data_IF_429443743668
#
_entry.id   IF_429443743668
#
_cell.length_a   1.000
_cell.length_b   1.000
_cell.length_c   1.000
_cell.angle_alpha   90.00
_cell.angle_beta   90.00
_cell.angle_gamma   90.00
#
_symmetry.space_group_name_H-M   'P 1'
#
loop_
_entity.id
_entity.type
_entity.pdbx_description
1 polymer ?
#
# COMPACT_ATOMS: atom_id res chain seq x y z
N UNK A 1 7.69 30.03 -20.91
CA UNK A 1 6.96 30.25 -19.91
C UNK A 1 7.53 28.98 -18.85
N UNK A 2 8.11 29.36 -17.66
CA UNK A 2 8.68 28.19 -17.27
C UNK A 2 8.50 28.08 -16.14
N UNK A 3 8.40 26.47 -17.16
CA UNK A 3 8.46 25.26 -16.65
C UNK A 3 8.75 25.37 -14.83
N UNK A 4 7.31 24.98 -13.96
CA UNK A 4 8.08 24.86 -12.98
C UNK A 4 8.43 23.61 -12.61
N UNK A 5 9.56 23.49 -11.65
CA UNK A 5 10.27 22.69 -11.63
C UNK A 5 9.33 21.22 -10.81
N UNK A 6 8.39 22.14 -10.31
CA UNK A 6 7.11 21.09 -9.40
C UNK A 6 5.79 21.72 -10.04
N UNK A 7 4.90 21.25 -10.52
CA UNK A 7 3.78 21.51 -10.93
C UNK A 7 2.78 21.17 -9.32
N UNK A 8 1.63 22.55 -9.31
CA UNK A 8 0.81 21.96 -8.58
C UNK A 8 -0.37 21.06 -8.24
N UNK A 9 -0.24 21.18 -9.99
CA UNK A 9 -1.60 19.99 -10.58
C UNK A 9 -1.07 18.51 -10.71
N UNK A 10 -1.93 17.51 -10.66
CA UNK A 10 -1.43 16.29 -11.18
C UNK A 10 -1.11 16.07 -11.99
N UNK A 11 -1.52 16.34 -13.19
CA UNK A 11 -1.27 16.32 -14.99
C UNK A 11 0.31 16.66 -14.65
N UNK A 12 0.59 17.56 -14.18
CA UNK A 12 2.03 18.08 -14.06
C UNK A 12 2.87 17.22 -13.94
N UNK A 13 2.97 16.97 -12.35
CA UNK A 13 3.83 16.23 -11.74
C UNK A 13 3.72 14.74 -12.50
N UNK A 14 2.64 14.23 -13.11
CA UNK A 14 2.99 12.81 -13.74
C UNK A 14 4.01 13.35 -14.97
N UNK A 15 3.55 14.23 -15.60
CA UNK A 15 4.25 14.75 -16.78
C UNK A 15 5.91 14.87 -16.63
N UNK A 16 5.90 15.26 -15.23
CA UNK A 16 7.72 15.59 -14.42
C UNK A 16 8.26 13.87 -13.83
N UNK A 17 7.50 13.29 -13.57
CA UNK A 17 8.03 11.86 -13.08
C UNK A 17 8.28 10.98 -14.15
N UNK A 18 7.25 11.03 -14.98
CA UNK A 18 7.43 10.68 -16.65
C UNK A 18 8.69 11.07 -17.15
N UNK A 19 9.06 12.23 -17.47
CA UNK A 19 10.09 13.16 -17.88
C UNK A 19 11.27 12.58 -17.52
N UNK A 20 11.19 13.04 -15.83
CA UNK A 20 12.58 12.36 -14.95
C UNK A 20 13.20 10.98 -14.98
N UNK A 21 11.98 10.21 -15.43
CA UNK A 21 12.07 8.73 -15.35
C UNK A 21 12.05 8.22 -13.67
N UNK A 22 11.00 8.60 -12.65
CA UNK A 22 10.87 8.62 -11.36
C UNK A 22 10.31 7.14 -10.96
N UNK A 23 9.09 6.73 -12.16
CA UNK A 23 8.65 5.04 -12.10
C UNK A 23 9.49 3.85 -13.16
N UNK A 24 10.50 4.70 -13.52
CA UNK A 24 10.85 3.91 -14.96
C UNK A 24 12.91 3.30 -14.88
N UNK A 25 13.14 4.18 -14.22
CA UNK A 25 14.87 4.59 -14.02
C UNK A 25 15.66 3.49 -13.99
N UNK A 26 14.89 2.55 -12.70
CA UNK A 26 15.74 1.53 -12.78
C UNK A 26 15.25 0.41 -13.08
N UNK A 27 13.93 0.38 -13.74
CA UNK A 27 13.60 -0.70 -14.44
C UNK A 27 14.62 -1.58 -14.73
N UNK A 28 15.63 -1.21 -15.75
CA UNK A 28 16.66 -2.36 -16.40
C UNK A 28 17.75 -2.91 -15.79
N UNK A 29 17.93 -1.97 -14.49
CA UNK A 29 18.57 -2.50 -13.48
C UNK A 29 18.22 -3.89 -12.90
N UNK A 30 16.45 -3.63 -12.29
CA UNK A 30 16.05 -4.58 -11.82
C UNK A 30 15.91 -5.71 -12.72
N UNK A 31 15.58 -5.87 -14.00
CA UNK A 31 16.15 -6.84 -14.82
C UNK A 31 16.93 -7.40 -14.92
N UNK A 32 18.26 -7.75 -14.29
CA UNK A 32 19.46 -8.56 -14.12
C UNK A 32 19.03 -9.70 -13.17
N UNK A 33 19.27 -10.52 -12.86
CA UNK A 33 18.61 -11.53 -12.48
C UNK A 33 19.84 -11.59 -10.81
N UNK A 34 20.80 -11.05 -10.84
CA UNK A 34 21.31 -10.94 -9.64
C UNK A 34 21.00 -9.97 -8.67
N UNK A 35 21.14 -8.69 -9.23
CA UNK A 35 20.55 -7.35 -8.81
C UNK A 35 19.14 -7.57 -8.47
N UNK A 36 17.90 -8.33 -9.33
CA UNK A 36 16.10 -8.70 -8.76
C UNK A 36 16.48 -9.10 -7.13
N UNK A 37 17.08 -10.27 -6.66
CA UNK A 37 17.09 -10.84 -5.74
C UNK A 37 17.70 -10.01 -4.70
N UNK A 38 18.66 -9.15 -4.96
CA UNK A 38 19.40 -8.01 -4.08
C UNK A 38 18.55 -7.12 -3.59
N UNK A 39 17.66 -6.33 -4.64
CA UNK A 39 16.19 -5.62 -4.60
C UNK A 39 15.61 -5.93 -4.06
N UNK A 40 15.09 -7.03 -4.01
CA UNK A 40 13.85 -7.46 -3.23
C UNK A 40 14.27 -8.00 -2.15
N UNK A 41 15.55 -8.19 -1.72
CA UNK A 41 16.14 -8.50 -0.29
C UNK A 41 16.28 -7.16 0.39
N UNK A 42 16.43 -6.16 -0.18
CA UNK A 42 16.31 -4.93 0.23
C UNK A 42 15.10 -4.60 0.52
N UNK A 43 13.93 -4.24 -0.50
CA UNK A 43 13.14 -4.27 0.23
C UNK A 43 12.46 -4.43 1.21
N UNK A 44 12.38 -5.71 1.51
CA UNK A 44 11.90 -6.79 3.00
C UNK A 44 13.00 -6.28 3.80
N UNK A 45 14.00 -6.21 3.49
CA UNK A 45 15.10 -5.85 4.80
C UNK A 45 14.35 -4.13 5.42
N UNK A 46 13.86 -3.15 4.60
CA UNK A 46 13.49 -2.17 4.91
C UNK A 46 12.12 -2.33 5.44
N UNK A 47 11.53 -2.88 4.84
CA UNK A 47 9.83 -3.44 5.73
C UNK A 47 10.22 -3.47 7.58
N UNK A 48 11.14 -5.07 7.23
CA UNK A 48 11.24 -5.31 8.78
C UNK A 48 12.02 -4.36 9.63
N UNK A 49 12.81 -3.37 9.37
CA UNK A 49 12.94 -2.18 10.11
C UNK A 49 12.36 -1.30 10.42
N UNK A 50 10.72 -1.47 9.55
CA UNK A 50 9.68 -0.38 9.76
C UNK A 50 9.06 -1.53 10.75
N UNK A 51 8.70 -2.57 11.01
CA UNK A 51 8.05 -3.77 11.99
C UNK A 51 7.00 -4.32 10.88
N UNK A 52 7.08 -3.63 9.64
CA UNK A 52 6.15 -4.40 8.17
C UNK A 52 6.20 -5.80 8.14
N UNK A 53 5.57 -6.66 8.87
CA UNK A 53 5.84 -8.08 8.85
C UNK A 53 5.12 -8.64 7.49
N UNK A 54 4.24 -8.09 6.57
CA UNK A 54 3.35 -8.55 5.34
C UNK A 54 3.53 -7.48 4.32
N UNK A 55 4.06 -8.21 3.07
CA UNK A 55 4.37 -7.27 1.80
C UNK A 55 3.44 -8.00 0.44
N UNK A 56 2.40 -7.06 -0.17
CA UNK A 56 1.93 -7.57 -1.28
C UNK A 56 2.72 -6.81 -2.36
N UNK A 57 3.65 -7.30 -3.49
CA UNK A 57 4.14 -6.16 -3.98
C UNK A 57 3.01 -6.66 -5.33
N UNK A 58 3.06 -5.13 -6.19
CA UNK A 58 2.30 -4.95 -7.34
C UNK A 58 3.42 -5.46 -8.17
N UNK A 59 3.39 -5.78 -8.93
CA UNK A 59 4.61 -6.09 -10.34
C UNK A 59 4.09 -6.50 -12.03
N UNK A 60 4.52 -5.73 -12.58
CA UNK A 60 4.63 -6.10 -14.03
C UNK A 60 4.83 -7.42 -14.19
N UNK A 61 3.72 -7.85 -15.38
CA UNK A 61 4.28 -9.39 -15.79
C UNK A 61 5.67 -9.80 -15.51
N UNK A 62 6.04 -11.36 -15.32
CA UNK A 62 7.07 -11.89 -15.18
C UNK A 62 7.89 -12.63 -17.08
N UNK A 63 8.76 -12.02 -17.10
CA UNK A 63 9.46 -12.60 -18.31
C UNK A 63 10.25 -11.52 -19.01
N UNK A 64 11.00 -10.55 -18.05
CA UNK A 64 11.97 -9.53 -18.62
C UNK A 64 13.23 -10.00 -17.93
N UNK A 65 13.21 -11.02 -16.68
CA UNK A 65 14.74 -11.14 -16.27
C UNK A 65 15.83 -12.15 -17.19
N UNK A 66 16.89 -11.62 -16.98
CA UNK A 66 17.54 -12.15 -17.26
C UNK A 66 19.20 -12.19 -16.68
N UNK A 67 20.11 -12.86 -17.45
CA UNK A 67 21.83 -13.30 -16.84
C UNK A 67 22.44 -13.14 -17.76
N UNK A 68 23.37 -12.73 -18.05
CA UNK A 68 24.47 -12.62 -18.86
C UNK A 68 25.39 -14.04 -19.49
N UNK A 69 25.69 -14.37 -20.50
CA UNK A 69 26.11 -15.76 -20.33
C UNK A 69 27.74 -15.37 -20.93
N UNK A 70 28.96 -16.43 -21.05
CA UNK A 70 30.36 -16.29 -21.34
C UNK A 70 30.79 -15.47 -22.14
N UNK A 71 29.25 -15.17 -23.29
CA UNK A 71 29.98 -14.43 -23.98
C UNK A 71 29.11 -12.89 -23.60
N UNK A 72 28.86 -12.44 -22.84
CA UNK A 72 27.81 -11.34 -22.44
C UNK A 72 26.47 -11.02 -22.97
N UNK A 73 25.78 -12.12 -23.41
CA UNK A 73 24.62 -12.39 -24.43
C UNK A 73 23.78 -12.57 -23.13
N UNK A 74 22.50 -11.57 -23.41
CA UNK A 74 21.52 -11.79 -22.42
C UNK A 74 20.54 -13.01 -22.65
N UNK A 75 20.59 -14.19 -21.88
CA UNK A 75 20.03 -15.40 -21.37
C UNK A 75 18.67 -14.84 -20.95
N UNK A 76 17.53 -15.45 -21.48
CA UNK A 76 16.52 -14.54 -20.62
C UNK A 76 15.34 -15.72 -19.96
N UNK A 77 15.21 -15.57 -18.78
CA UNK A 77 14.52 -16.68 -17.85
C UNK A 77 13.13 -16.26 -18.29
N UNK A 78 12.98 -18.00 -18.06
CA UNK A 78 10.97 -17.76 -17.98
C UNK A 78 10.62 -17.72 -16.93
N UNK A 79 8.86 -16.93 -17.33
CA UNK A 79 8.31 -16.73 -15.79
C UNK A 79 7.83 -17.59 -14.78
N UNK A 80 7.95 -19.21 -15.57
CA UNK A 80 7.91 -20.19 -14.32
C UNK A 80 9.17 -20.30 -13.82
N UNK A 81 10.71 -20.33 -14.16
CA UNK A 81 12.04 -20.42 -13.49
C UNK A 81 12.05 -19.05 -12.64
N UNK A 82 12.05 -18.12 -13.07
CA UNK A 82 11.76 -17.02 -12.48
C UNK A 82 10.84 -16.94 -11.04
N UNK A 83 9.41 -17.55 -10.94
CA UNK A 83 9.05 -17.92 -9.95
C UNK A 83 9.21 -19.32 -9.13
N UNK A 84 9.87 -20.12 -9.73
CA UNK A 84 10.35 -21.48 -8.47
C UNK A 84 11.78 -20.88 -8.03
N UNK A 85 13.14 -19.87 -8.49
CA UNK A 85 13.45 -19.09 -7.99
C UNK A 85 13.16 -18.29 -6.57
N UNK A 86 12.14 -17.68 -7.25
CA UNK A 86 11.85 -16.58 -6.25
C UNK A 86 10.73 -17.18 -4.97
N UNK A 87 10.06 -18.60 -5.06
CA UNK A 87 9.98 -19.38 -3.96
C UNK A 87 10.73 -19.80 -3.05
N UNK A 88 11.90 -20.57 -3.93
CA UNK A 88 12.99 -20.63 -2.82
C UNK A 88 13.63 -19.60 -2.08
N UNK A 89 14.12 -18.29 -2.68
CA UNK A 89 14.42 -17.10 -2.34
C UNK A 89 13.22 -17.05 -0.96
N UNK A 90 12.01 -16.91 -0.90
CA UNK A 90 10.76 -16.87 -0.08
C UNK A 90 11.40 -17.90 1.17
N UNK A 91 11.39 -18.96 1.12
CA UNK A 91 11.17 -19.92 2.05
C UNK A 91 12.61 -20.03 2.75
N UNK A 92 13.89 -19.13 1.98
CA UNK A 92 14.88 -19.07 2.89
C UNK A 92 15.12 -17.60 3.25
N UNK A 93 14.16 -16.98 3.15
CA UNK A 93 14.49 -15.42 3.61
C UNK A 93 13.39 -15.20 5.06
N UNK A 94 12.32 -15.75 4.80
CA UNK A 94 11.36 -16.39 6.02
C UNK A 94 11.93 -17.28 7.06
N UNK A 95 12.97 -18.19 6.64
CA UNK A 95 13.50 -19.11 7.60
C UNK A 95 14.32 -18.41 8.42
N UNK A 96 15.35 -17.54 7.79
CA UNK A 96 16.44 -16.33 8.59
C UNK A 96 15.78 -15.14 8.84
N UNK A 97 14.13 -14.67 8.63
CA UNK A 97 13.55 -13.51 9.53
C UNK A 97 12.53 -14.18 9.76
N UNK A 98 12.22 -14.81 10.71
CA UNK A 98 10.62 -15.30 10.88
C UNK A 98 9.82 -14.25 11.66
N UNK A 99 10.29 -12.81 11.94
CA UNK A 99 9.18 -12.51 11.78
C UNK A 99 8.29 -11.43 10.92
N UNK A 100 8.96 -11.69 9.31
CA UNK A 100 8.05 -11.84 8.19
C UNK A 100 6.83 -12.66 8.31
N UNK A 101 5.91 -12.76 7.94
CA UNK A 101 4.59 -13.38 7.92
C UNK A 101 4.77 -14.40 6.05
N UNK A 102 4.81 -12.93 5.35
CA UNK A 102 5.01 -13.10 4.00
C UNK A 102 5.20 -12.30 2.86
N UNK A 103 5.45 -12.80 2.09
CA UNK A 103 4.77 -11.40 0.67
C UNK A 103 4.51 -12.52 -0.24
N UNK A 104 3.75 -11.62 -1.32
CA UNK A 104 3.14 -12.20 -2.12
C UNK A 104 3.49 -10.95 -3.36
N UNK A 105 2.77 -11.55 -4.90
CA UNK A 105 2.54 -10.16 -6.18
C UNK A 105 1.13 -10.51 -6.68
N UNK A 106 0.55 -9.21 -6.63
CA UNK A 106 -0.04 -8.98 -7.96
C UNK A 106 0.24 -8.69 -8.71
N UNK A 107 0.16 -9.16 -10.17
CA UNK A 107 0.33 -8.88 -11.38
C UNK A 107 -0.72 -7.63 -11.73
N UNK A 108 -0.08 -6.86 -12.35
CA UNK A 108 -0.54 -5.70 -12.70
C UNK A 108 -0.14 -5.65 -14.69
N UNK A 109 -1.34 -5.47 -15.45
CA UNK A 109 -1.42 -4.48 -16.66
C UNK A 109 -0.98 -2.97 -16.37
N UNK A 110 -0.88 -2.37 -17.71
CA UNK A 110 -0.83 -0.89 -17.47
C UNK A 110 -1.67 -0.30 -18.22
N UNK A 111 -2.77 0.18 -17.95
CA UNK A 111 -3.95 0.90 -18.38
C UNK A 111 -3.89 1.77 -19.67
N UNK A 112 -2.61 1.99 -20.01
CA UNK A 112 -2.47 2.60 -21.20
C UNK A 112 -2.14 1.65 -22.13
N UNK A 113 -2.34 0.81 -21.83
CA UNK A 113 -2.00 -0.31 -22.90
C UNK A 113 -3.11 -1.30 -23.88
N UNK A 114 -3.34 -1.31 -25.37
CA UNK A 114 -3.93 -2.48 -25.35
C UNK A 114 -5.14 -3.22 -24.92
N UNK A 115 -5.85 -3.71 -25.20
CA UNK A 115 -7.11 -4.75 -25.15
C UNK A 115 -6.26 -5.92 -24.94
N UNK A 116 -5.75 -6.38 -26.16
CA UNK A 116 -4.90 -7.72 -26.80
C UNK A 116 -3.74 -7.36 -25.70
N UNK A 117 -3.32 -6.80 -25.09
CA UNK A 117 -1.86 -6.58 -24.17
C UNK A 117 -2.31 -7.16 -23.17
N UNK A 118 -3.62 -6.02 -22.09
CA UNK A 118 -4.44 -6.39 -21.37
C UNK A 118 -4.68 -8.04 -21.11
N UNK A 119 -5.26 -8.45 -22.00
CA UNK A 119 -5.36 -9.78 -22.41
C UNK A 119 -4.28 -10.36 -21.90
N UNK A 120 -3.09 -10.57 -23.31
CA UNK A 120 -1.67 -11.59 -22.70
C UNK A 120 -1.50 -11.53 -21.61
N UNK A 121 -1.34 -9.96 -20.96
CA UNK A 121 -1.38 -10.08 -19.11
C UNK A 121 -1.49 -10.61 -18.63
N UNK A 122 -3.14 -11.09 -18.33
CA UNK A 122 -3.92 -11.12 -17.51
C UNK A 122 -4.18 -12.64 -18.32
N UNK A 123 -3.77 -13.50 -19.18
CA UNK A 123 -3.44 -15.03 -19.48
C UNK A 123 -2.48 -15.30 -18.65
N UNK A 124 -1.17 -14.79 -19.14
CA UNK A 124 -0.35 -14.81 -18.16
C UNK A 124 -0.24 -15.46 -16.44
N UNK A 125 -1.01 -14.15 -16.17
CA UNK A 125 -1.23 -14.04 -14.80
C UNK A 125 -1.88 -15.32 -13.95
N UNK A 126 -3.05 -15.48 -15.09
CA UNK A 126 -4.16 -16.97 -14.59
C UNK A 126 -2.88 -17.96 -14.39
N UNK A 127 -2.19 -17.97 -15.73
CA UNK A 127 -1.42 -19.63 -15.86
C UNK A 127 -0.18 -19.84 -14.47
N UNK A 128 0.04 -18.37 -14.08
CA UNK A 128 1.39 -18.50 -13.03
C UNK A 128 0.20 -18.72 -11.87
N UNK A 129 -0.42 -17.88 -11.78
CA UNK A 129 -1.28 -18.62 -10.39
C UNK A 129 -1.76 -19.53 -10.05
N UNK A 130 -1.85 -20.52 -11.27
CA UNK A 130 -2.13 -21.76 -11.22
C UNK A 130 -1.76 -22.76 -10.67
N UNK A 131 0.00 -22.22 -11.15
CA UNK A 131 1.09 -23.23 -11.28
C UNK A 131 1.41 -22.61 -9.51
N UNK A 132 1.48 -21.18 -8.82
CA UNK A 132 2.39 -21.29 -7.96
C UNK A 132 1.25 -19.92 -6.86
N UNK A 133 0.11 -20.52 -6.56
CA UNK A 133 -1.00 -19.57 -5.53
C UNK A 133 -0.24 -19.36 -4.11
N UNK A 134 0.83 -19.71 -4.12
CA UNK A 134 1.68 -19.24 -3.20
C UNK A 134 2.45 -17.45 -2.81
N UNK A 135 2.18 -17.62 -4.33
CA UNK A 135 3.21 -16.77 -5.00
C UNK A 135 2.30 -15.35 -5.63
N UNK A 136 1.29 -15.76 -6.31
CA UNK A 136 0.88 -14.81 -7.34
C UNK A 136 -0.97 -14.72 -6.92
N UNK A 137 -1.51 -13.27 -6.10
CA UNK A 137 -2.33 -13.44 -5.24
C UNK A 137 -3.52 -12.66 -6.29
N UNK A 138 -3.33 -12.23 -7.52
CA UNK A 138 -4.57 -11.02 -7.92
C UNK A 138 -3.86 -10.82 -9.54
N UNK A 139 -4.85 -9.59 -9.86
CA UNK A 139 -4.38 -8.90 -11.09
C UNK A 139 -4.85 -7.76 -10.49
N UNK A 140 -4.14 -6.59 -11.15
CA UNK A 140 -4.29 -5.10 -11.10
C UNK A 140 -4.33 -4.68 -12.47
N UNK A 141 -4.94 -3.15 -12.50
CA UNK A 141 -4.41 -1.99 -13.89
C UNK A 141 -4.06 -0.43 -13.33
N UNK A 142 -2.48 -0.58 -13.28
CA UNK A 142 -1.91 0.89 -13.27
C UNK A 142 -1.75 1.90 -13.91
N UNK A 143 -1.11 2.66 -13.61
CA UNK A 143 -0.48 3.90 -14.36
C UNK A 143 -1.34 4.91 -14.44
N UNK A 144 -1.53 6.01 -14.51
CA UNK A 144 -2.05 7.38 -14.41
C UNK A 144 -3.17 7.48 -14.89
N UNK A 145 -4.34 7.23 -13.88
CA UNK A 145 -5.63 7.46 -14.17
C UNK A 145 -6.37 8.16 -15.13
N UNK A 146 -6.40 9.17 -15.10
CA UNK A 146 -6.94 10.35 -15.68
C UNK A 146 -6.42 9.93 -17.12
N UNK A 147 -5.27 9.57 -18.02
CA UNK A 147 -4.50 9.15 -19.18
C UNK A 147 -4.08 7.81 -19.65
N UNK A 148 -5.14 7.10 -19.06
CA UNK A 148 -5.02 5.44 -19.11
C UNK A 148 -6.66 5.33 -19.67
N UNK A 149 -6.41 4.16 -19.95
CA UNK A 149 -8.15 3.88 -20.35
C UNK A 149 -8.82 3.49 -18.97
N UNK A 150 -10.14 3.08 -19.29
CA UNK A 150 -11.48 2.55 -17.87
C UNK A 150 -11.44 1.27 -17.82
N UNK A 151 -11.70 0.84 -16.36
CA UNK A 151 -12.06 -0.45 -16.00
C UNK A 151 -13.17 -1.06 -17.74
N UNK A 152 -13.96 -0.30 -18.15
CA UNK A 152 -15.18 -0.15 -18.84
C UNK A 152 -14.43 -0.80 -20.28
N UNK A 153 -13.35 -0.15 -20.57
CA UNK A 153 -12.44 -0.29 -21.75
C UNK A 153 -12.01 -1.88 -22.07
N UNK A 154 -11.87 -2.09 -20.82
CA UNK A 154 -11.27 -3.72 -20.45
C UNK A 154 -12.25 -4.61 -20.18
N UNK A 155 -13.36 -4.45 -20.40
CA UNK A 155 -14.58 -5.23 -19.52
C UNK A 155 -14.40 -6.60 -19.98
N UNK A 156 -13.88 -6.69 -21.62
CA UNK A 156 -14.25 -8.01 -21.25
C UNK A 156 -13.29 -8.88 -20.83
N UNK A 157 -12.18 -8.12 -20.82
CA UNK A 157 -10.76 -8.88 -20.58
C UNK A 157 -11.40 -9.28 -18.66
N UNK A 158 -11.40 -7.95 -18.14
CA UNK A 158 -12.01 -8.33 -16.70
C UNK A 158 -12.52 -9.05 -16.35
N UNK A 159 -14.24 -9.03 -16.85
CA UNK A 159 -14.60 -10.38 -16.86
C UNK A 159 -14.11 -11.65 -16.72
N UNK A 160 -12.76 -11.88 -17.62
CA UNK A 160 -12.31 -13.55 -17.74
C UNK A 160 -11.90 -13.50 -16.31
N UNK A 161 -10.70 -12.41 -15.73
CA UNK A 161 -10.18 -12.38 -14.29
C UNK A 161 -11.50 -12.13 -13.52
N UNK A 162 -12.52 -11.62 -13.34
CA UNK A 162 -13.48 -12.08 -12.33
C UNK A 162 -14.24 -13.62 -12.41
N UNK A 163 -14.36 -14.04 -13.47
CA UNK A 163 -14.44 -15.53 -13.80
C UNK A 163 -14.35 -16.34 -12.77
N UNK A 164 -12.60 -16.07 -13.25
CA UNK A 164 -11.43 -17.14 -12.34
C UNK A 164 -11.38 -16.48 -11.25
N UNK A 165 -11.64 -15.32 -10.27
CA UNK A 165 -11.48 -15.27 -8.96
C UNK A 165 -12.35 -15.97 -8.40
N UNK A 166 -14.09 -16.09 -9.17
CA UNK A 166 -15.03 -16.48 -8.29
C UNK A 166 -14.67 -18.31 -8.14
N UNK A 167 -14.03 -18.55 -9.26
CA UNK A 167 -13.86 -20.13 -9.39
C UNK A 167 -12.25 -20.65 -8.77
N UNK A 168 -11.41 -19.56 -8.34
CA UNK A 168 -10.32 -19.95 -7.30
C UNK A 168 -10.05 -20.50 -5.89
N UNK A 169 -11.60 -20.00 -5.52
CA UNK A 169 -11.51 -20.08 -4.16
C UNK A 169 -11.18 -18.94 -2.84
N UNK A 170 -10.63 -18.53 -3.49
CA UNK A 170 -10.52 -17.15 -2.42
C UNK A 170 -8.55 -16.93 -2.71
N UNK A 171 -8.44 -17.92 -3.83
CA UNK A 171 -6.76 -17.76 -4.14
C UNK A 171 -6.28 -16.17 -5.44
N UNK A 172 -7.30 -15.88 -5.80
CA UNK A 172 -6.84 -15.08 -7.29
C UNK A 172 -7.80 -13.78 -6.85
N UNK A 173 -7.41 -12.86 -6.80
CA UNK A 173 -8.43 -11.36 -6.07
C UNK A 173 -8.28 -10.44 -7.70
N UNK A 174 -9.33 -9.87 -7.60
CA UNK A 174 -9.10 -8.54 -8.23
C UNK A 174 -8.95 -7.48 -7.38
N UNK A 175 -7.43 -6.86 -7.69
CA UNK A 175 -7.08 -5.52 -6.49
C UNK A 175 -7.02 -4.26 -7.43
N UNK A 176 -7.76 -3.46 -7.91
CA UNK A 176 -7.97 -2.16 -8.95
C UNK A 176 -7.35 -0.85 -8.35
N UNK A 177 -6.42 -0.42 -8.75
CA UNK A 177 -6.20 1.38 -8.76
C UNK A 177 -7.41 1.86 -9.67
N UNK A 178 -7.88 3.02 -8.57
CA UNK A 178 -9.57 3.41 -8.99
C UNK A 178 -9.74 4.65 -8.31
N UNK A 179 -10.33 5.90 -8.93
CA UNK A 179 -11.01 6.78 -8.55
C UNK A 179 -9.84 7.86 -7.81
N UNK A 180 -8.19 7.30 -8.20
CA UNK A 180 -6.67 8.12 -8.18
C UNK A 180 -7.12 9.30 -9.03
N UNK A 181 -7.63 10.36 -8.45
CA UNK A 181 -8.20 11.30 -10.03
C UNK A 181 -8.29 12.57 -8.86
N UNK A 182 -8.77 13.77 -10.05
CA UNK A 182 -8.65 15.22 -9.60
C UNK A 182 -10.00 16.27 -10.12
N UNK A 183 -10.78 16.74 -9.38
CA UNK A 183 -11.68 17.56 -9.65
C UNK A 183 -10.83 18.78 -10.93
N UNK A 184 -11.44 19.14 -12.30
CA UNK A 184 -12.02 18.36 -12.98
C UNK A 184 -12.19 17.39 -13.79
N UNK A 185 -10.41 16.93 -13.87
CA UNK A 185 -9.99 15.77 -14.41
C UNK A 185 -10.98 14.67 -14.60
N UNK A 186 -11.73 14.53 -13.60
CA UNK A 186 -12.38 13.11 -12.67
C UNK A 186 -13.82 13.30 -13.38
N UNK A 187 -13.93 14.22 -14.45
CA UNK A 187 -15.35 14.32 -15.04
C UNK A 187 -15.11 14.33 -16.69
N UNK A 188 -14.24 13.96 -17.18
CA UNK A 188 -13.95 14.09 -18.97
C UNK A 188 -13.61 12.54 -18.87
N UNK A 189 -14.18 12.38 -20.28
CA UNK A 189 -13.93 11.04 -21.00
C UNK A 189 -12.59 10.55 -20.86
N UNK A 190 -11.85 9.54 -20.74
CA UNK A 190 -10.00 9.61 -20.92
C UNK A 190 -9.76 9.68 -22.11
N UNK A 191 -8.40 10.28 -22.08
CA UNK A 191 -8.02 11.05 -23.40
C UNK A 191 -7.86 10.09 -24.70
N UNK A 192 -8.39 8.76 -24.84
CA UNK A 192 -8.63 7.64 -25.49
C UNK A 192 -10.20 7.86 -25.94
N UNK A 193 -11.05 8.43 -25.45
CA UNK A 193 -12.48 8.33 -25.63
C UNK A 193 -13.20 7.69 -25.29
N UNK A 194 -12.65 6.86 -24.42
CA UNK A 194 -13.56 5.96 -23.47
C UNK A 194 -14.77 6.34 -23.52
N UNK A 195 -16.18 5.39 -23.42
CA UNK A 195 -17.26 5.52 -22.95
C UNK A 195 -17.68 6.51 -22.03
N UNK A 196 -16.74 6.38 -20.67
CA UNK A 196 -16.72 7.32 -19.33
C UNK A 196 -16.06 7.38 -18.83
N UNK A 197 -16.10 8.69 -17.65
CA UNK A 197 -14.76 9.34 -17.57
C UNK A 197 -14.05 8.10 -16.06
N UNK A 198 -13.08 8.20 -15.98
CA UNK A 198 -11.88 7.59 -14.95
C UNK A 198 -12.33 7.29 -13.79
N UNK A 199 -13.81 8.25 -13.33
CA UNK A 199 -14.08 8.54 -11.96
C UNK A 199 -14.82 7.27 -11.66
N UNK A 200 -15.61 6.67 -13.17
CA UNK A 200 -16.53 5.44 -12.81
C UNK A 200 -15.80 4.54 -12.80
N UNK A 201 -14.31 4.13 -13.00
CA UNK A 201 -14.07 2.84 -12.50
C UNK A 201 -14.27 2.82 -11.07
N UNK A 202 -14.78 3.45 -10.15
CA UNK A 202 -15.37 2.81 -8.82
C UNK A 202 -15.97 2.09 -8.60
N UNK A 203 -17.41 2.15 -9.74
CA UNK A 203 -18.40 1.27 -10.16
C UNK A 203 -18.19 0.58 -10.92
N UNK A 204 -17.05 0.43 -11.62
CA UNK A 204 -16.78 -0.73 -12.27
C UNK A 204 -15.80 -1.93 -11.60
N UNK A 205 -14.93 -1.46 -10.74
CA UNK A 205 -14.03 -1.89 -9.67
C UNK A 205 -15.48 -2.55 -8.51
N UNK A 206 -16.44 -2.14 -8.09
CA UNK A 206 -17.25 -3.01 -7.39
C UNK A 206 -18.07 -3.91 -8.09
N UNK A 207 -18.48 -3.82 -9.44
CA UNK A 207 -19.08 -4.62 -10.27
C UNK A 207 -18.45 -5.90 -10.24
N UNK A 208 -16.87 -5.79 -10.63
CA UNK A 208 -16.06 -7.10 -11.11
C UNK A 208 -15.72 -7.23 -9.29
N UNK A 209 -16.43 -7.31 -8.13
CA UNK A 209 -16.07 -7.25 -6.96
C UNK A 209 -14.55 -7.49 -6.81
N UNK A 210 -14.05 -6.49 -6.86
CA UNK A 210 -12.66 -5.97 -6.22
C UNK A 210 -12.46 -6.59 -4.78
N UNK A 211 -11.45 -7.03 -4.34
CA UNK A 211 -11.38 -7.12 -2.72
C UNK A 211 -10.65 -5.88 -2.14
N UNK A 212 -9.97 -5.29 -2.64
CA UNK A 212 -9.94 -3.74 -2.20
C UNK A 212 -9.51 -2.70 -3.38
N UNK A 213 -9.66 -1.39 -2.99
CA UNK A 213 -9.69 0.12 -3.77
C UNK A 213 -8.34 0.33 -3.74
N UNK A 214 -7.48 0.68 -4.55
CA UNK A 214 -6.28 1.21 -4.75
C UNK A 214 -6.84 2.82 -4.66
N UNK A 215 -6.25 3.60 -3.75
CA UNK A 215 -6.10 5.04 -3.26
C UNK A 215 -7.76 5.62 -3.34
N UNK A 216 -8.88 5.62 -4.36
CA UNK A 216 -10.26 5.55 -4.21
C UNK A 216 -10.33 6.85 -3.60
N UNK A 217 -9.10 8.32 -4.22
CA UNK A 217 -9.78 9.61 -3.90
C UNK A 217 -10.96 9.97 -4.31
N UNK A 218 -11.50 9.51 -5.78
CA UNK A 218 -12.80 10.31 -6.46
C UNK A 218 -13.79 9.70 -5.50
N UNK A 219 -13.91 8.37 -4.86
CA UNK A 219 -14.97 7.62 -3.99
C UNK A 219 -16.04 8.65 -3.40
N UNK A 220 -15.55 10.20 -2.90
CA UNK A 220 -15.76 11.37 -2.42
C UNK A 220 -17.15 11.82 -2.92
N UNK A 221 -16.66 11.51 -4.41
CA UNK A 221 -18.24 11.94 -5.17
C UNK A 221 -19.22 11.08 -5.25
N UNK A 222 -19.47 9.88 -4.40
CA UNK A 222 -19.95 8.92 -4.87
C UNK A 222 -20.63 7.86 -3.10
N UNK A 223 -21.27 9.19 -2.84
CA UNK A 223 -21.39 9.10 -1.13
C UNK A 223 -22.24 7.30 -1.26
N UNK A 224 -23.42 7.18 -2.18
CA UNK A 224 -24.21 6.00 -1.92
C UNK A 224 -23.35 4.90 -1.92
N UNK A 225 -21.98 4.89 -2.49
CA UNK A 225 -21.28 3.40 -2.72
C UNK A 225 -20.74 3.32 -1.40
N UNK A 226 -20.44 4.20 -0.37
CA UNK A 226 -19.94 4.11 0.60
C UNK A 226 -21.10 2.29 1.58
N UNK A 227 -21.82 2.78 1.67
CA UNK A 227 -22.56 1.20 2.08
C UNK A 227 -21.96 -0.29 1.55
N UNK A 228 -22.14 -0.20 0.47
CA UNK A 228 -21.68 -1.24 -0.60
C UNK A 228 -20.19 -1.84 -0.37
N UNK A 229 -19.53 -0.92 -0.06
CA UNK A 229 -17.80 -0.61 0.25
C UNK A 229 -17.76 -1.65 1.84
N UNK A 230 -18.63 -0.82 2.78
CA UNK A 230 -18.67 -1.57 3.72
C UNK A 230 -19.14 -2.68 4.49
N UNK A 231 -20.72 -2.96 3.32
CA UNK A 231 -21.40 -4.06 3.55
C UNK A 231 -20.30 -5.71 3.22
N UNK A 232 -20.02 -5.26 1.54
CA UNK A 232 -18.85 -6.22 1.29
C UNK A 232 -17.66 -6.66 1.71
N UNK A 233 -17.30 -5.31 2.69
CA UNK A 233 -15.70 -5.37 3.21
C UNK A 233 -14.57 -5.05 2.38
N UNK A 234 -15.03 -4.19 1.76
CA UNK A 234 -14.04 -3.58 0.47
C UNK A 234 -12.93 -2.76 0.97
N UNK A 235 -11.81 -2.72 1.49
CA UNK A 235 -10.64 -1.81 1.85
C UNK A 235 -10.23 -0.86 1.41
N UNK A 236 -9.96 -0.01 1.09
CA UNK A 236 -9.32 1.01 0.71
C UNK A 236 -7.66 1.25 1.32
N UNK A 237 -6.82 0.80 -0.28
CA UNK A 237 -5.38 1.17 0.23
C UNK A 237 -5.21 2.65 -0.23
N UNK A 238 -4.76 3.48 1.19
CA UNK A 238 -4.65 4.58 1.33
C UNK A 238 -3.14 4.84 1.35
N UNK A 239 -2.99 5.87 0.66
CA UNK A 239 -1.49 6.28 -0.20
C UNK A 239 -1.02 7.72 0.29
N UNK A 240 -1.31 8.72 1.69
CA UNK A 240 -1.19 9.62 1.34
C UNK A 240 -0.16 10.18 1.26
N UNK A 241 1.50 9.88 1.20
CA UNK A 241 2.68 10.61 1.08
C UNK A 241 2.48 10.62 -0.87
N UNK A 242 2.01 9.46 -1.26
CA UNK A 242 1.82 9.23 -3.02
C UNK A 242 0.89 10.47 -3.25
N UNK A 243 -0.40 10.92 -2.80
CA UNK A 243 -1.24 11.83 -3.51
C UNK A 243 -0.91 12.82 -3.03
N UNK A 244 0.08 12.98 -2.16
CA UNK A 244 0.36 14.68 -1.67
C UNK A 244 1.53 14.41 -2.37
N UNK A 245 2.37 13.89 -3.17
CA UNK A 245 3.80 14.06 -4.51
C UNK A 245 3.06 14.21 -5.26
N UNK A 246 1.71 13.47 -5.97
CA UNK A 246 1.79 13.09 -7.51
C UNK A 246 0.76 14.70 -7.25
N UNK A 247 0.17 15.71 -6.13
CA UNK A 247 -0.19 16.58 -6.18
C UNK A 247 -2.22 16.21 -6.59
N UNK A 248 -2.22 14.81 -5.84
CA UNK A 248 -3.76 15.17 -6.04
C UNK A 248 -4.57 15.84 -4.44
N UNK A 249 -3.78 15.93 -3.44
CA UNK A 249 -4.19 16.55 -2.18
C UNK A 249 -2.66 17.02 -1.59
N UNK A 250 -3.07 19.19 -1.99
CA UNK A 250 -2.52 19.43 -1.50
C UNK A 250 -1.63 19.76 0.27
N UNK A 251 -2.96 19.65 0.71
CA UNK A 251 -3.09 19.14 2.14
C UNK A 251 -3.52 18.17 2.28
N UNK A 252 -2.65 17.38 3.42
CA UNK A 252 -3.56 16.18 4.02
C UNK A 252 -4.66 15.99 4.71
N UNK A 253 -4.66 17.44 5.70
CA UNK A 253 -5.79 17.75 6.62
C UNK A 253 -7.42 17.31 5.77
N UNK A 254 -7.13 17.86 4.37
CA UNK A 254 -8.89 17.28 3.49
C UNK A 254 -8.42 16.13 3.10
N UNK A 255 -7.20 15.07 3.09
CA UNK A 255 -7.62 13.79 2.33
C UNK A 255 -8.71 12.99 2.83
N UNK A 256 -9.82 12.47 1.65
CA UNK A 256 -10.92 12.15 1.78
C UNK A 256 -11.01 10.95 2.28
N UNK A 257 -9.57 10.33 2.72
CA UNK A 257 -9.52 8.59 3.19
C UNK A 257 -10.15 8.54 4.58
N UNK A 258 -9.44 9.86 5.36
CA UNK A 258 -10.38 10.11 7.10
C UNK A 258 -12.13 10.06 6.55
N UNK A 259 -12.56 10.77 5.76
CA UNK A 259 -14.10 10.31 5.98
C UNK A 259 -14.37 9.38 5.71
N UNK A 260 -14.19 8.40 4.55
CA UNK A 260 -14.38 7.40 4.40
C UNK A 260 -14.05 6.02 5.80
N UNK A 261 -12.93 6.26 6.29
CA UNK A 261 -12.48 5.52 7.26
C UNK A 261 -13.77 5.59 9.00
N UNK A 262 -13.99 7.20 8.91
CA UNK A 262 -14.86 7.86 10.06
C UNK A 262 -16.19 7.28 9.61
N UNK A 263 -16.64 7.05 8.31
CA UNK A 263 -17.87 6.49 8.05
C UNK A 263 -17.78 5.36 8.26
N UNK A 264 -16.89 4.34 8.37
CA UNK A 264 -16.68 3.03 8.30
C UNK A 264 -16.64 2.05 7.35
N UNK A 265 -15.83 2.60 6.50
CA UNK A 265 -14.77 2.20 5.21
C UNK A 265 -13.74 1.91 6.33
N UNK A 266 -13.53 0.25 5.89
CA UNK A 266 -12.32 -0.43 6.28
C UNK A 266 -11.28 0.26 5.53
N UNK A 267 -10.33 1.08 6.05
CA UNK A 267 -8.94 1.58 4.96
C UNK A 267 -7.52 0.70 5.40
N UNK A 268 -6.55 0.44 4.69
CA UNK A 268 -5.53 0.37 5.21
C UNK A 268 -4.33 1.26 4.70
N UNK A 269 -3.19 1.76 5.08
CA UNK A 269 -2.14 2.32 4.77
C UNK A 269 -1.39 1.57 3.90
N UNK A 270 -0.80 2.05 2.58
CA UNK A 270 0.33 1.70 1.86
C UNK A 270 1.31 2.84 1.87
N UNK A 271 2.57 2.70 1.24
CA UNK A 271 3.51 3.16 0.52
C UNK A 271 3.59 3.47 -0.63
N UNK A 272 2.81 3.03 -1.52
CA UNK A 272 2.94 2.94 -2.96
C UNK A 272 4.48 2.93 -3.61
N UNK A 273 5.06 3.60 -4.14
CA UNK A 273 6.42 3.67 -4.55
C UNK A 273 7.64 4.50 -3.66
N UNK A 274 7.58 4.17 -2.37
CA UNK A 274 8.33 4.77 -1.39
C UNK A 274 9.60 5.29 -1.95
N UNK A 275 10.78 4.16 -2.35
CA UNK A 275 11.96 4.44 -3.39
C UNK A 275 11.45 5.42 -3.99
N UNK A 276 10.74 5.40 -5.15
CA UNK A 276 10.76 6.39 -6.23
C UNK A 276 10.37 8.14 -5.32
N UNK A 277 9.79 7.90 -4.39
CA UNK A 277 9.34 9.16 -3.56
C UNK A 277 10.71 10.04 -2.89
N UNK A 278 11.45 8.92 -2.19
CA UNK A 278 12.80 8.87 -1.56
C UNK A 278 12.74 8.68 -0.28
N UNK A 279 11.80 7.91 0.69
CA UNK A 279 11.64 7.26 1.52
C UNK A 279 11.35 5.50 1.66
N UNK A 280 11.68 5.13 2.69
CA UNK A 280 11.48 4.01 2.69
C UNK A 280 10.85 2.48 2.74
N UNK A 281 9.66 2.53 3.62
CA UNK A 281 8.19 1.86 3.16
C UNK A 281 7.34 2.40 3.51
N UNK A 282 6.86 2.11 4.78
CA UNK A 282 5.29 2.91 5.48
C UNK A 282 5.13 3.58 6.25
N UNK A 283 6.41 4.12 6.97
CA UNK A 283 6.19 4.63 8.43
C UNK A 283 6.30 6.36 8.33
N UNK A 284 6.28 6.82 6.89
CA UNK A 284 6.01 8.45 6.28
C UNK A 284 4.45 8.63 6.22
N UNK A 285 3.73 6.85 5.50
CA UNK A 285 2.63 7.57 5.33
C UNK A 285 2.03 7.41 6.55
N UNK A 286 2.36 6.77 7.69
CA UNK A 286 1.26 6.36 8.96
C UNK A 286 1.61 8.07 9.49
N UNK A 287 2.95 8.74 9.76
CA UNK A 287 3.36 9.72 10.29
C UNK A 287 2.50 10.72 9.63
N UNK A 288 2.17 10.95 8.63
CA UNK A 288 1.60 11.55 7.56
C UNK A 288 0.04 11.37 7.74
N UNK A 289 -0.41 10.43 7.97
CA UNK A 289 -1.78 10.42 8.38
C UNK A 289 -2.12 10.26 9.64
N UNK A 290 -1.67 9.73 10.54
CA UNK A 290 -1.80 10.60 12.08
C UNK A 290 -1.49 11.59 12.40
N UNK A 291 -1.05 12.47 11.94
CA UNK A 291 -0.81 13.51 12.06
C UNK A 291 -1.71 14.77 11.23
N UNK A 292 -2.35 14.32 10.09
CA UNK A 292 -2.78 14.86 8.90
C UNK A 292 -4.24 14.74 9.37
N UNK A 293 -4.66 13.51 9.92
CA UNK A 293 -6.27 12.95 10.27
C UNK A 293 -6.70 13.09 11.46
N UNK A 294 -5.57 13.46 12.22
CA UNK A 294 -6.06 13.18 13.91
C UNK A 294 -6.79 11.73 14.14
N UNK A 295 -5.40 11.01 14.06
CA UNK A 295 -5.69 9.66 14.37
C UNK A 295 -5.51 9.40 15.93
N UNK A 296 -6.46 8.92 16.20
CA UNK A 296 -5.53 8.41 17.87
C UNK A 296 -4.86 6.63 17.78
N UNK A 297 -4.61 6.51 18.88
CA UNK A 297 -3.90 4.70 18.63
C UNK A 297 -4.47 4.06 18.65
N UNK A 298 -6.24 3.97 18.68
CA UNK A 298 -6.61 3.24 18.42
C UNK A 298 -7.29 3.09 16.98
N UNK A 299 -6.94 4.18 16.76
CA UNK A 299 -7.28 4.12 15.04
C UNK A 299 -6.13 3.33 14.35
N UNK A 300 -5.41 3.44 14.92
CA UNK A 300 -3.89 3.28 14.08
C UNK A 300 -3.90 1.57 14.61
N UNK A 301 -4.43 1.06 15.43
CA UNK A 301 -4.42 -0.28 15.74
C UNK A 301 -5.49 -0.77 14.69
N UNK A 302 -6.62 -0.28 14.73
CA UNK A 302 -7.37 -0.62 14.00
C UNK A 302 -7.13 -0.81 11.93
N UNK A 303 -6.07 0.37 11.88
CA UNK A 303 -5.71 0.24 9.98
C UNK A 303 -4.20 -0.90 10.35
N UNK A 304 -3.66 -1.13 11.31
CA UNK A 304 -2.83 -2.45 11.30
C UNK A 304 -3.36 -3.63 11.13
N UNK A 305 -4.41 -3.86 12.22
CA UNK A 305 -5.01 -4.88 12.08
C UNK A 305 -6.31 -5.26 10.68
N UNK A 306 -6.76 -3.92 10.36
CA UNK A 306 -7.17 -3.94 8.63
C UNK A 306 -6.14 -4.94 7.91
N UNK A 307 -4.90 -3.99 7.47
CA UNK A 307 -3.85 -5.11 6.38
C UNK A 307 -3.75 -6.12 6.50
N UNK A 308 -3.82 -7.06 7.84
CA UNK A 308 -4.13 -8.60 7.53
C UNK A 308 -5.17 -8.79 7.24
N UNK A 309 -6.41 -8.38 8.17
CA UNK A 309 -7.79 -8.66 8.00
C UNK A 309 -7.91 -8.66 6.37
N UNK A 310 -7.68 -7.32 5.46
CA UNK A 310 -8.12 -7.42 4.54
C UNK A 310 -6.77 -8.40 2.98
N UNK A 311 -6.08 -8.40 3.73
CA UNK A 311 -4.38 -8.86 2.79
C UNK A 311 -5.25 -10.27 1.97
N UNK A 312 -4.48 -10.60 0.85
CA UNK A 312 -5.15 -11.41 0.04
C UNK A 312 -4.22 -12.50 0.86
N UNK A 313 -3.54 -12.96 1.55
CA UNK A 313 -3.18 -14.55 2.13
C UNK A 313 -4.17 -15.24 2.46
N UNK A 314 -3.45 -16.34 2.75
CA UNK A 314 -4.95 -17.49 3.20
C UNK A 314 -5.21 -16.95 4.92
N UNK A 315 -6.24 -17.71 5.02
CA UNK A 315 -7.11 -17.46 6.37
C UNK A 315 -5.65 -18.27 7.33
N UNK A 316 -5.38 -19.25 6.96
CA UNK A 316 -4.00 -19.34 8.33
C UNK A 316 -2.97 -18.53 8.43
N UNK A 317 -2.93 -17.81 7.20
CA UNK A 317 -1.66 -17.36 7.71
C UNK A 317 -2.44 -15.92 8.13
N UNK A 318 -3.34 -15.26 8.21
CA UNK A 318 -3.98 -14.20 8.89
C UNK A 318 -3.69 -14.50 10.12
N UNK A 319 -4.35 -16.04 10.50
CA UNK A 319 -4.08 -16.20 11.93
C UNK A 319 -2.86 -15.79 12.98
N UNK A 320 -2.01 -16.41 12.10
CA UNK A 320 -0.60 -16.20 12.66
C UNK A 320 0.10 -14.84 12.49
N UNK A 321 -0.79 -13.66 11.72
CA UNK A 321 -0.60 -12.32 11.33
C UNK A 321 -0.81 -11.92 12.55
N UNK A 322 -2.03 -12.38 13.20
CA UNK A 322 -2.92 -11.61 14.07
C UNK A 322 -1.92 -12.00 15.73
N UNK A 323 -2.00 -13.44 15.89
CA UNK A 323 -0.97 -13.32 17.08
C UNK A 323 0.49 -12.50 17.28
N UNK A 324 0.92 -12.89 16.06
CA UNK A 324 2.32 -12.00 15.86
C UNK A 324 2.21 -10.39 16.04
N UNK A 325 0.91 -9.55 15.26
CA UNK A 325 0.38 -8.80 15.86
C UNK A 325 0.42 -7.86 17.05
N UNK A 326 -0.37 -8.85 17.70
CA UNK A 326 -1.08 -8.58 19.07
C UNK A 326 0.56 -8.55 19.90
N UNK A 327 0.83 -9.37 19.62
CA UNK A 327 2.21 -9.69 20.53
C UNK A 327 3.60 -8.23 20.62
N UNK A 328 3.77 -8.08 19.17
CA UNK A 328 4.54 -6.76 18.59
C UNK A 328 4.05 -5.26 19.11
N UNK A 329 2.61 -5.48 19.13
CA UNK A 329 1.98 -4.56 19.53
C UNK A 329 1.89 -3.94 21.34
N UNK A 330 1.99 -4.94 21.95
CA UNK A 330 1.58 -5.42 23.56
C UNK A 330 3.19 -4.89 23.94
N UNK A 331 4.19 -4.98 22.79
CA UNK A 331 5.50 -4.89 23.18
C UNK A 331 5.87 -3.27 23.33
N UNK A 332 5.26 -2.34 22.27
CA UNK A 332 5.21 -1.28 21.42
C UNK A 332 4.54 -0.70 22.74
N UNK A 333 3.25 -0.95 23.15
CA UNK A 333 3.12 -0.41 24.05
C UNK A 333 3.62 0.30 24.92
N UNK A 334 4.26 -1.15 25.78
CA UNK A 334 5.08 -1.15 27.00
C UNK A 334 6.03 -0.57 26.67
N UNK A 335 7.02 -0.34 25.86
CA UNK A 335 8.28 0.35 25.09
C UNK A 335 7.69 1.61 25.39
N UNK A 336 6.55 2.19 24.35
CA UNK A 336 6.53 3.75 24.48
C UNK A 336 5.49 4.33 25.83
N UNK A 337 5.34 3.44 26.80
CA UNK A 337 4.88 3.94 28.30
C UNK A 337 5.93 4.36 28.59
N UNK A 338 7.32 2.95 28.71
CA UNK A 338 8.36 3.63 30.14
C UNK A 338 9.36 4.26 29.20
N UNK A 339 8.90 4.53 27.85
CA UNK A 339 9.70 5.93 27.03
C UNK A 339 9.17 7.34 28.00
N UNK A 340 7.80 7.37 27.02
CA UNK A 340 6.93 8.86 27.31
C UNK A 340 6.36 9.08 29.18
N UNK A 341 6.39 7.70 29.48
CA UNK A 341 5.79 8.19 31.54
C UNK A 341 6.56 7.96 32.47
N UNK A 342 7.64 7.55 32.09
CA UNK A 342 8.82 6.75 33.21
C UNK A 342 9.76 7.90 33.51
N UNK A 343 10.70 8.14 31.65
CA UNK A 343 11.66 9.13 31.28
C UNK A 343 10.97 10.55 31.30
N UNK A 344 10.21 10.85 32.63
CA UNK A 344 10.24 12.76 32.25
C UNK A 344 11.61 13.98 32.47
N UNK A 345 12.82 13.35 32.66
CA UNK A 345 14.24 13.96 32.45
C UNK A 345 15.00 13.63 31.33
N UNK A 346 15.06 12.67 30.87
CA UNK A 346 16.05 12.65 29.67
C UNK A 346 15.58 11.99 28.25
N UNK A 347 14.45 12.89 27.32
CA UNK A 347 14.23 12.38 26.53
C UNK A 347 15.33 11.95 25.70
N UNK A 348 15.22 10.52 24.75
CA UNK A 348 16.24 9.61 24.31
C UNK A 348 15.78 10.15 22.79
N UNK A 349 16.84 10.46 22.10
CA UNK A 349 17.07 11.27 20.77
C UNK A 349 16.61 10.31 19.75
N UNK A 350 15.30 10.35 19.39
CA UNK A 350 14.69 9.37 18.21
C UNK A 350 15.69 9.96 16.73
N UNK A 351 16.86 9.23 16.06
CA UNK A 351 17.22 9.82 15.04
C UNK A 351 16.47 9.17 14.16
N UNK A 352 15.84 10.33 13.47
CA UNK A 352 14.66 10.73 12.32
C UNK A 352 15.33 11.02 10.92
N UNK A 353 17.20 10.30 10.76
CA UNK A 353 18.00 10.84 9.53
C UNK A 353 17.38 9.63 8.50
N UNK A 354 16.99 8.85 9.09
CA UNK A 354 16.49 7.75 7.94
C UNK A 354 14.96 7.82 7.36
N UNK A 355 14.32 8.59 7.79
CA UNK A 355 12.57 9.27 8.05
C UNK A 355 13.15 10.14 6.37
N UNK A 356 13.80 11.14 6.39
CA UNK A 356 14.11 11.93 5.61
C UNK A 356 14.99 11.86 4.33
N UNK A 357 14.99 12.10 3.42
CA UNK A 357 15.87 11.70 2.20
C UNK A 357 17.37 12.21 2.21
N UNK A 358 18.34 11.30 2.23
CA UNK A 358 19.66 11.31 2.70
C UNK A 358 20.29 12.67 1.80
N UNK A 359 19.48 13.50 0.65
CA UNK A 359 20.32 14.47 -0.30
C UNK A 359 19.86 15.77 -0.50
N UNK A 360 19.47 16.62 0.11
CA UNK A 360 18.90 17.86 -0.63
C UNK A 360 19.36 19.27 1.09
N UNK A 361 19.03 20.10 0.69
CA UNK A 361 18.99 21.44 1.58
C UNK A 361 18.68 21.42 3.14
N UNK A 362 18.42 19.70 3.48
CA UNK A 362 17.52 19.16 4.59
C UNK A 362 18.78 18.56 5.04
N UNK A 363 20.37 18.40 4.91
CA UNK A 363 21.37 17.91 5.01
C UNK A 363 22.02 18.05 7.08
N UNK A 364 20.86 18.12 7.95
CA UNK A 364 20.88 18.65 9.11
C UNK A 364 19.99 17.62 9.40
N UNK A 365 20.59 16.85 10.51
CA UNK A 365 19.94 16.44 11.95
C UNK A 365 18.82 17.12 11.88
N UNK A 366 18.04 16.72 11.88
CA UNK A 366 16.92 17.35 12.21
C UNK A 366 16.16 16.85 13.58
N UNK A 367 16.19 17.07 14.39
CA UNK A 367 15.96 16.39 16.06
C UNK A 367 14.29 16.38 16.25
N UNK A 368 13.32 14.99 16.00
CA UNK A 368 11.90 15.58 16.07
C UNK A 368 11.45 14.94 16.60
N UNK A 369 11.44 14.97 18.18
CA UNK A 369 10.15 14.28 19.18
C UNK A 369 8.43 14.85 18.71
N UNK A 370 7.90 13.75 17.76
CA UNK A 370 6.48 14.02 17.44
C UNK A 370 5.73 12.98 18.53
N UNK A 371 5.30 12.96 19.67
CA UNK A 371 4.17 12.74 19.74
C UNK A 371 2.57 13.14 19.48
N UNK A 372 1.98 12.69 18.85
CA UNK A 372 0.46 13.77 18.39
C UNK A 372 0.06 13.84 19.70
N UNK A 373 -0.93 15.39 19.30
CA UNK A 373 -2.27 15.71 20.20
C UNK A 373 -2.75 14.53 20.79
N UNK A 374 -2.43 14.03 22.24
CA UNK A 374 -3.15 13.33 22.65
C UNK A 374 -2.52 11.75 23.10
N UNK A 375 -1.45 11.52 22.29
CA UNK A 375 -0.87 10.28 22.42
C UNK A 375 -0.05 9.95 24.06
N UNK A 376 0.64 10.96 24.37
CA UNK A 376 1.24 10.90 25.83
C UNK A 376 -0.42 11.00 26.53
N UNK A 377 -1.31 11.58 26.46
CA UNK A 377 -2.77 10.99 27.68
C UNK A 377 -3.09 10.17 27.22
N UNK A 378 -3.08 9.55 25.86
CA UNK A 378 -3.77 8.35 25.73
C UNK A 378 -3.01 6.69 26.65
N UNK A 379 -1.37 7.46 26.69
CA UNK A 379 -0.29 6.26 26.87
C UNK A 379 -0.36 6.64 28.70
N UNK A 380 -0.30 7.63 29.16
CA UNK A 380 0.22 8.04 30.43
C UNK A 380 -0.94 8.22 31.34
N UNK A 381 -2.10 8.86 30.86
CA UNK A 381 -3.38 8.54 32.08
C UNK A 381 -4.36 7.62 32.52
N UNK A 382 -3.97 7.24 33.30
CA UNK A 382 -4.78 6.07 33.90
C UNK A 382 -6.59 6.32 34.24
N UNK A 383 -7.09 5.62 33.47
CA UNK A 383 -8.09 6.00 32.98
C UNK A 383 -9.12 5.73 35.05
N UNK A 384 -9.79 6.98 34.90
CA UNK A 384 -10.59 6.70 35.84
C UNK A 384 -12.15 6.13 35.84
N UNK A 385 -12.47 5.22 36.14
CA UNK A 385 -13.40 4.07 35.78
C UNK A 385 -14.29 4.47 37.11
N UNK A 386 -15.71 4.99 37.00
CA UNK A 386 -16.40 4.96 37.94
C UNK A 386 -17.18 3.98 38.04
N UNK A 387 -17.74 2.96 38.63
CA UNK A 387 -18.65 1.98 39.14
C UNK A 387 -19.28 2.53 40.04
N UNK A 388 -20.74 3.29 40.45
CA UNK A 388 -21.31 3.91 41.06
C UNK A 388 -20.28 5.13 41.74
N UNK A 389 -20.28 5.06 42.93
CA UNK A 389 -19.73 5.87 43.82
C UNK A 389 -18.36 5.56 44.00
N UNK A 390 -18.12 4.17 43.47
CA UNK A 390 -16.48 3.78 43.90
C UNK A 390 -15.23 4.46 42.20
N UNK A 391 -14.34 5.05 42.33
CA UNK A 391 -13.79 5.41 41.67
C UNK A 391 -12.44 4.76 41.80
N UNK A 392 -12.20 3.75 40.58
CA UNK A 392 -11.70 3.11 40.48
C UNK A 392 -10.09 3.31 39.26
N UNK A 393 -8.87 3.29 39.48
CA UNK A 393 -8.12 3.17 38.40
C UNK A 393 -7.73 2.63 37.49
N UNK A 394 -7.91 2.56 36.28
CA UNK A 394 -7.33 1.48 35.39
C UNK A 394 -6.39 1.51 34.11
N UNK A 395 -5.66 1.01 33.53
CA UNK A 395 -4.74 0.84 32.73
C UNK A 395 -5.52 0.70 31.12
N UNK A 396 -5.32 1.22 29.91
CA UNK A 396 -5.47 0.53 28.75
C UNK A 396 -4.21 -0.16 28.43
N UNK A 397 -4.96 -1.92 28.22
CA UNK A 397 -4.08 -2.58 27.62
C UNK A 397 -4.44 -3.50 26.69
N UNK A 398 -5.37 -2.77 26.10
CA UNK A 398 -5.63 -2.80 24.38
C UNK A 398 -6.78 -2.03 23.50
N UNK A 399 -7.34 -2.48 22.72
CA UNK A 399 -8.42 -1.72 21.83
C UNK A 399 -9.44 -2.18 22.79
N UNK A 400 -9.52 -0.83 23.79
CA UNK A 400 -10.97 -0.96 24.29
C UNK A 400 -10.94 -1.69 25.43
N UNK A 401 -9.64 -2.26 25.91
CA UNK A 401 -9.45 -3.17 26.70
C UNK A 401 -8.82 -2.32 28.26
N UNK A 402 -9.82 -2.39 29.38
CA UNK A 402 -9.49 -1.51 30.46
C UNK A 402 -8.98 -2.94 31.73
N UNK A 403 -7.88 -2.58 31.83
CA UNK A 403 -7.59 -3.62 33.31
C UNK A 403 -7.24 -2.38 34.81
#
# INVERSE_FOLDING_TARGET
>A
MDEKIYPTDSKGRWLAANKYGVFGFYSDLTKYNRTRFDYLKACLDLSLEENVQLVEFRRSNFGGLYYLDNNLDKVYIQPEEELEMLTEFKKNYIRENPQLIDFVFVIYGSRSRSRSDINSTLETSLRLQSKFPQMIRGFDLVGEEDQGHTLLFHSDTLMRGFNYSQSSNGTFNLIFHTAETNWPEDMEPSKFGDAVSTLNNIYDSIILRTSRVGHGIGLIKHPELYQYLIERGIAIEACPASNQILGYVSDLRNHPAINFFRSGIPIVLAGDDPGSFGYNDLTVDYYLAYMAWGLDLYDLKIIANNSIKYSSIPHELKKIGYEKFEKEWVNFIDEAYQDVCLKRDSYSQVNVSNLLPTFGPASKQVELSIFGIGFEKAICQKIACLFNDIKTEAIMIGIGEIQ
#
